data_IF_573856654327
#
_entry.id   IF_573856654327
#
_cell.length_a   1.000
_cell.length_b   1.000
_cell.length_c   1.000
_cell.angle_alpha   90.00
_cell.angle_beta   90.00
_cell.angle_gamma   90.00
#
_symmetry.space_group_name_H-M   'P 1'
#
loop_
_entity.id
_entity.type
_entity.pdbx_description
1 polymer ?
#
# COMPACT_ATOMS: atom_id res chain seq x y z
N UNK A 1 -11.76 2.74 10.22
CA UNK A 1 -10.90 1.64 8.81
C UNK A 1 -11.95 -0.09 8.89
N UNK A 2 -12.41 -0.03 7.81
CA UNK A 2 -13.21 -1.03 7.17
C UNK A 2 -12.09 -2.30 6.79
N UNK A 3 -12.21 -3.40 7.51
CA UNK A 3 -10.91 -4.30 7.28
C UNK A 3 -11.68 -5.19 6.44
N UNK A 4 -10.87 -5.38 5.07
CA UNK A 4 -11.09 -5.89 3.96
C UNK A 4 -12.60 -5.83 3.23
N UNK A 5 -12.67 -4.78 3.28
CA UNK A 5 -13.75 -3.57 2.80
C UNK A 5 -13.88 -2.94 1.25
N UNK A 6 -13.35 -4.02 0.35
CA UNK A 6 -12.32 -3.27 -0.73
C UNK A 6 -13.36 -2.82 -2.03
N UNK A 7 -14.80 -3.89 -1.93
CA UNK A 7 -16.26 -3.32 -2.33
C UNK A 7 -16.79 -1.73 -1.77
N UNK A 8 -16.75 -2.04 -0.41
CA UNK A 8 -17.36 -0.85 -0.09
C UNK A 8 -16.51 0.74 -0.73
N UNK A 9 -14.91 0.19 -0.50
CA UNK A 9 -13.88 1.23 -0.53
C UNK A 9 -14.28 1.84 -1.95
N UNK A 10 -14.34 1.28 -3.14
CA UNK A 10 -14.57 1.29 -4.31
C UNK A 10 -15.80 2.60 -4.39
N UNK A 11 -17.01 1.53 -3.87
CA UNK A 11 -18.01 2.46 -4.01
C UNK A 11 -18.30 3.99 -3.25
N UNK A 12 -17.62 3.76 -2.23
CA UNK A 12 -16.96 5.45 -1.74
C UNK A 12 -15.96 6.03 -2.21
N UNK A 13 -14.69 5.49 -3.21
CA UNK A 13 -14.06 6.89 -3.91
C UNK A 13 -14.64 7.26 -5.12
N UNK A 14 -15.80 6.20 -5.82
CA UNK A 14 -16.68 6.54 -7.00
C UNK A 14 -17.38 8.08 -6.33
N UNK A 15 -17.94 7.74 -5.00
CA UNK A 15 -19.10 9.04 -4.82
C UNK A 15 -18.16 9.95 -4.47
N UNK A 16 -16.98 9.52 -3.47
CA UNK A 16 -16.38 11.14 -3.17
C UNK A 16 -15.67 11.59 -4.07
N UNK A 17 -15.18 11.22 -6.12
CA UNK A 17 -14.57 11.55 -6.71
C UNK A 17 -13.06 11.31 -6.52
N UNK A 18 -13.00 10.43 -5.62
CA UNK A 18 -11.18 9.89 -5.16
C UNK A 18 -10.36 9.20 -6.26
N UNK A 19 -9.41 9.18 -6.95
CA UNK A 19 -8.35 8.26 -7.50
C UNK A 19 -7.84 7.32 -7.15
N UNK A 20 -7.84 6.68 -6.51
CA UNK A 20 -7.51 4.91 -5.65
C UNK A 20 -8.04 4.48 -4.46
N UNK A 21 -8.19 3.29 -4.72
CA UNK A 21 -8.65 2.35 -3.29
C UNK A 21 -7.02 1.99 -2.57
N UNK A 22 -6.78 2.04 -1.58
CA UNK A 22 -6.07 1.07 -0.91
C UNK A 22 -6.65 -0.29 -0.68
N UNK A 23 -6.31 -1.43 -1.21
CA UNK A 23 -6.58 -2.57 -1.13
C UNK A 23 -6.21 -3.81 -0.37
N UNK A 24 -6.77 -4.45 0.64
CA UNK A 24 -5.92 -5.21 1.24
C UNK A 24 -6.55 -6.88 0.93
N UNK A 25 -5.70 -7.93 0.95
CA UNK A 25 -6.10 -9.52 0.80
C UNK A 25 -5.93 -9.69 -0.33
N UNK A 26 -6.01 -8.20 -1.65
CA UNK A 26 -6.28 -8.41 -3.20
C UNK A 26 -5.94 -9.88 -3.72
N UNK A 27 -4.73 -10.70 -3.26
CA UNK A 27 -4.38 -12.22 -3.25
C UNK A 27 -3.56 -12.82 -2.31
N UNK A 28 -4.36 -13.74 -1.90
CA UNK A 28 -4.05 -14.69 -0.79
C UNK A 28 -4.73 -14.16 0.26
N UNK A 29 -4.81 -15.50 0.73
CA UNK A 29 -5.52 -15.48 2.37
C UNK A 29 -4.30 -14.72 3.60
N UNK A 30 -4.60 -14.31 4.52
CA UNK A 30 -3.71 -14.16 5.30
C UNK A 30 -4.99 -13.99 6.93
N UNK A 31 -4.10 -13.79 8.33
CA UNK A 31 -4.84 -13.74 9.11
C UNK A 31 -4.51 -12.44 9.88
N UNK A 32 -5.93 -11.60 10.26
CA UNK A 32 -5.83 -9.79 10.88
C UNK A 32 -6.16 -9.70 11.81
N UNK A 33 -6.02 -8.52 12.66
CA UNK A 33 -6.75 -8.64 13.84
C UNK A 33 -8.63 -8.81 13.78
N UNK A 34 -8.98 -9.00 12.75
CA UNK A 34 -10.49 -9.10 12.45
C UNK A 34 -10.81 -10.57 11.89
N UNK A 35 -9.55 -11.28 11.49
CA UNK A 35 -9.66 -12.76 11.78
C UNK A 35 -9.30 -13.31 10.43
N UNK A 36 -9.40 -14.00 9.61
CA UNK A 36 -9.38 -15.05 8.42
C UNK A 36 -9.25 -14.32 7.37
N UNK A 37 -9.07 -13.31 6.46
CA UNK A 37 -9.06 -12.39 5.49
C UNK A 37 -8.88 -13.24 4.16
N UNK A 38 -9.76 -13.13 2.99
CA UNK A 38 -9.94 -13.97 1.80
C UNK A 38 -9.46 -13.37 1.07
N UNK A 39 -9.09 -13.90 -0.38
CA UNK A 39 -8.59 -12.86 -1.03
C UNK A 39 -9.81 -12.57 -2.12
N UNK A 40 -10.03 -11.02 -2.84
CA UNK A 40 -11.56 -10.72 -3.84
C UNK A 40 -11.04 -9.89 -4.89
N UNK A 41 -9.93 -10.17 -5.48
CA UNK A 41 -9.39 -9.33 -6.92
C UNK A 41 -10.10 -9.82 -7.58
N UNK A 42 -11.02 -11.03 -8.09
CA UNK A 42 -11.56 -10.93 -9.18
C UNK A 42 -13.07 -10.35 -8.63
N UNK A 43 -13.75 -10.02 -7.47
CA UNK A 43 -15.06 -9.63 -7.33
C UNK A 43 -14.83 -7.94 -7.21
N UNK A 44 -13.88 -7.29 -6.86
CA UNK A 44 -13.25 -6.13 -6.78
C UNK A 44 -13.55 -5.23 -8.25
N UNK A 45 -12.80 -6.13 -9.23
CA UNK A 45 -12.43 -5.38 -10.56
C UNK A 45 -13.61 -6.09 -11.15
N UNK A 46 -14.83 -7.12 -10.93
CA UNK A 46 -16.28 -6.69 -11.56
C UNK A 46 -16.71 -5.70 -11.00
N UNK A 47 -16.60 -5.39 -9.69
CA UNK A 47 -17.34 -4.70 -9.45
C UNK A 47 -17.13 -2.93 -9.99
N UNK A 48 -16.05 -2.90 -10.17
CA UNK A 48 -15.38 -1.81 -10.61
C UNK A 48 -15.75 -1.66 -11.89
N UNK A 49 -15.70 -2.33 -12.64
CA UNK A 49 -16.64 -2.19 -13.77
C UNK A 49 -18.24 -2.29 -14.02
N UNK A 50 -18.48 -2.49 -13.27
CA UNK A 50 -20.26 -2.78 -13.08
C UNK A 50 -20.64 -1.25 -12.72
N UNK A 51 -19.86 -0.68 -11.91
CA UNK A 51 -20.04 0.81 -11.53
C UNK A 51 -19.47 2.01 -12.59
N UNK A 52 -18.45 1.49 -13.42
CA UNK A 52 -17.90 2.38 -14.47
C UNK A 52 -16.62 3.19 -13.66
N UNK A 53 -16.12 2.40 -12.60
CA UNK A 53 -14.85 2.91 -11.84
C UNK A 53 -13.65 2.67 -12.53
N UNK A 54 -13.34 2.59 -13.88
CA UNK A 54 -12.21 1.79 -14.53
C UNK A 54 -11.07 3.25 -14.01
N UNK A 55 -11.70 4.30 -13.79
CA UNK A 55 -10.33 5.36 -13.55
C UNK A 55 -9.84 5.64 -12.01
N UNK A 56 -10.34 4.62 -11.10
CA UNK A 56 -10.03 4.33 -10.34
C UNK A 56 -9.56 3.46 -9.77
N UNK A 57 -7.48 3.52 -9.28
CA UNK A 57 -6.52 2.74 -9.14
C UNK A 57 -7.25 1.70 -8.18
N UNK A 58 -6.40 0.78 -8.07
CA UNK A 58 -6.65 -0.99 -7.51
C UNK A 58 -4.84 -0.72 -6.74
N UNK A 59 -4.62 -0.30 -5.87
CA UNK A 59 -3.36 -0.31 -5.25
C UNK A 59 -3.50 -1.19 -4.12
N UNK A 60 -2.77 -2.20 -4.03
CA UNK A 60 -2.45 -3.47 -3.28
C UNK A 60 -1.53 -3.74 -2.34
N UNK A 61 -2.36 -3.91 -0.93
CA UNK A 61 -1.17 -4.43 -0.10
C UNK A 61 -0.54 -5.46 -0.04
N UNK A 62 0.78 -5.72 -0.38
CA UNK A 62 1.35 -7.29 -0.48
C UNK A 62 2.03 -7.46 0.54
N UNK A 63 1.79 -8.62 1.40
CA UNK A 63 2.52 -9.10 2.61
C UNK A 63 1.91 -8.00 3.84
N UNK A 64 0.60 -7.56 3.54
CA UNK A 64 0.62 -6.68 4.70
C UNK A 64 1.02 -6.31 5.67
N UNK A 65 1.60 -5.94 6.38
CA UNK A 65 1.95 -5.49 8.10
C UNK A 65 0.49 -5.84 9.05
N UNK A 66 0.89 -5.46 10.10
CA UNK A 66 -0.78 -6.39 10.94
C UNK A 66 -0.97 -7.59 10.63
N UNK A 67 -0.68 -8.37 10.00
CA UNK A 67 -1.22 -9.83 9.94
C UNK A 67 -0.07 -10.95 9.48
N UNK A 68 -0.51 -12.03 9.94
CA UNK A 68 0.30 -13.56 9.84
C UNK A 68 -0.44 -14.36 8.59
N UNK A 69 1.12 -14.42 8.09
CA UNK A 69 1.28 -14.84 6.43
C UNK A 69 0.92 -16.24 6.86
N UNK A 70 1.11 -16.70 8.18
CA UNK A 70 1.22 -18.46 8.06
C UNK A 70 1.17 -19.26 6.97
N UNK A 71 -0.39 -19.43 6.89
CA UNK A 71 -1.23 -20.13 5.93
C UNK A 71 -0.77 -19.70 4.55
N UNK A 72 0.26 -18.95 4.07
CA UNK A 72 0.90 -18.75 2.33
C UNK A 72 2.17 -18.38 2.73
N UNK A 73 2.86 -18.64 4.04
CA UNK A 73 4.52 -18.50 4.42
C UNK A 73 5.23 -19.17 3.35
N UNK A 74 5.18 -19.81 2.77
CA UNK A 74 5.98 -20.76 1.46
C UNK A 74 6.08 -19.48 0.28
N UNK A 75 4.94 -18.60 0.02
CA UNK A 75 4.59 -17.53 -0.77
C UNK A 75 5.51 -16.62 -0.49
N UNK A 76 6.62 -16.00 -1.43
CA UNK A 76 7.30 -15.12 -0.97
C UNK A 76 6.07 -13.81 -0.97
N UNK A 77 7.28 -12.63 -0.79
CA UNK A 77 6.83 -11.46 -1.34
C UNK A 77 7.25 -11.05 -2.94
N UNK A 78 7.84 -11.68 -3.04
CA UNK A 78 8.16 -11.53 -5.13
C UNK A 78 6.58 -12.17 -5.65
N UNK A 79 6.62 -13.05 -5.30
CA UNK A 79 5.51 -14.38 -5.80
C UNK A 79 4.15 -13.85 -5.36
N UNK A 80 4.09 -12.94 -4.40
CA UNK A 80 2.77 -12.07 -3.82
C UNK A 80 2.68 -11.39 -4.74
N UNK A 81 4.02 -10.41 -5.27
CA UNK A 81 3.83 -9.02 -6.11
C UNK A 81 3.65 -9.85 -8.06
N UNK A 82 3.91 -10.55 -8.00
CA UNK A 82 3.67 -11.12 -9.57
C UNK A 82 2.38 -12.05 -9.46
N UNK A 83 1.37 -12.43 -8.36
CA UNK A 83 -0.02 -12.68 -8.56
C UNK A 83 -0.60 -11.38 -8.55
N UNK A 84 -0.15 -10.32 -7.90
CA UNK A 84 -1.11 -9.19 -7.63
C UNK A 84 -1.05 -8.69 -8.91
N UNK A 85 0.25 -8.25 -9.81
CA UNK A 85 -0.17 -8.55 -11.27
C UNK A 85 -0.88 -8.96 -11.89
N UNK A 86 -0.75 -10.32 -12.15
CA UNK A 86 -1.75 -11.36 -12.65
C UNK A 86 -2.35 -10.99 -12.54
N UNK A 87 -3.10 -10.68 -11.20
CA UNK A 87 -4.37 -10.21 -11.32
C UNK A 87 -5.02 -8.50 -11.51
N UNK A 88 -4.33 -8.47 -12.39
CA UNK A 88 -4.36 -6.98 -12.85
C UNK A 88 -4.50 -5.53 -11.61
N UNK A 89 -3.49 -5.91 -10.52
CA UNK A 89 -3.76 -4.87 -9.73
C UNK A 89 -3.18 -3.59 -10.76
N UNK A 90 -3.34 -2.58 -10.29
CA UNK A 90 -2.94 -1.03 -10.54
C UNK A 90 -1.56 -0.69 -10.05
N UNK A 91 -1.10 -1.47 -9.30
CA UNK A 91 0.07 -1.10 -8.38
C UNK A 91 0.31 -1.87 -7.03
N UNK A 92 1.47 -1.98 -7.00
CA UNK A 92 1.45 -3.18 -5.38
C UNK A 92 2.43 -2.14 -4.42
N UNK A 93 1.74 -2.07 -3.01
CA UNK A 93 2.38 -1.61 -1.98
C UNK A 93 3.59 -2.42 -0.82
N UNK A 94 4.35 -2.24 -0.99
CA UNK A 94 4.99 -2.66 -0.02
C UNK A 94 5.54 -2.18 1.28
N UNK A 95 4.83 -2.73 2.45
CA UNK A 95 4.76 -2.19 3.62
C UNK A 95 6.06 -2.80 4.55
N UNK A 96 6.84 -2.55 6.18
CA UNK A 96 6.88 -2.42 6.88
C UNK A 96 6.49 -3.46 7.67
N UNK A 97 7.20 -4.28 8.83
CA UNK A 97 6.70 -5.10 9.45
C UNK A 97 5.75 -5.01 10.55
N UNK A 98 5.67 -3.59 10.83
CA UNK A 98 4.67 -2.97 11.97
C UNK A 98 4.90 -1.34 11.66
N UNK A 99 4.02 -0.71 12.40
CA UNK A 99 3.82 0.81 12.50
C UNK A 99 5.19 1.28 13.10
N UNK A 100 5.53 2.78 12.65
CA UNK A 100 7.08 2.87 12.54
C UNK A 100 8.00 1.82 12.54
N UNK A 101 7.98 0.79 11.85
CA UNK A 101 9.41 0.14 11.45
C UNK A 101 9.48 0.23 9.85
N UNK A 102 10.50 0.36 9.43
CA UNK A 102 11.17 0.98 8.27
C UNK A 102 10.54 -0.68 7.22
N UNK A 103 10.24 -0.53 5.68
CA UNK A 103 10.02 -1.23 4.71
C UNK A 103 11.34 -1.63 4.74
N UNK A 104 11.49 -3.01 4.39
CA UNK A 104 12.87 -3.70 3.75
C UNK A 104 13.38 -3.17 2.46
N UNK A 105 14.30 -2.61 2.28
CA UNK A 105 14.90 -2.04 0.83
C UNK A 105 15.02 -2.98 0.30
N UNK A 106 15.82 -4.10 0.61
CA UNK A 106 16.33 -5.60 -0.61
C UNK A 106 14.73 -5.96 -0.82
N UNK A 107 13.41 -5.79 -0.11
CA UNK A 107 12.49 -6.51 -0.37
C UNK A 107 11.54 -5.66 -1.50
N UNK A 108 12.00 -4.31 -1.11
CA UNK A 108 11.64 -3.01 -1.99
C UNK A 108 12.02 -3.69 -3.40
N UNK A 109 13.44 -3.59 -2.98
CA UNK A 109 14.27 -4.13 -4.74
C UNK A 109 13.74 -5.15 -5.37
N UNK A 110 13.69 -6.06 -4.66
CA UNK A 110 13.08 -7.36 -5.43
C UNK A 110 11.92 -7.81 -5.85
N UNK A 111 10.98 -6.94 -5.12
CA UNK A 111 9.67 -6.89 -6.00
C UNK A 111 9.78 -5.61 -7.09
N UNK A 112 10.28 -4.46 -6.98
CA UNK A 112 10.40 -3.84 -7.89
C UNK A 112 11.23 -4.01 -9.42
N UNK A 113 12.21 -5.28 -9.15
CA UNK A 113 12.82 -5.77 -10.55
C UNK A 113 11.61 -7.12 -11.01
N UNK A 114 10.83 -7.64 -10.17
CA UNK A 114 9.87 -8.78 -10.36
C UNK A 114 8.87 -8.14 -11.42
N UNK A 115 8.02 -7.23 -11.08
CA UNK A 115 6.52 -6.83 -11.45
C UNK A 115 7.20 -5.31 -12.55
N UNK A 116 5.89 -5.38 -13.52
CA UNK A 116 6.12 -3.88 -14.18
C UNK A 116 5.27 -2.87 -14.05
N UNK A 117 4.27 -3.07 -13.10
CA UNK A 117 3.17 -2.39 -12.41
C UNK A 117 3.99 -1.40 -11.56
N UNK A 118 3.46 -0.41 -10.91
CA UNK A 118 4.24 0.72 -10.05
C UNK A 118 3.69 -0.14 -8.39
N UNK A 119 5.19 0.27 -8.27
CA UNK A 119 5.55 -0.26 -6.31
C UNK A 119 5.71 1.18 -5.41
N UNK A 120 4.83 0.77 -4.85
CA UNK A 120 5.11 2.30 -3.58
C UNK A 120 5.72 1.33 -2.48
N UNK A 121 5.48 2.22 -1.43
CA UNK A 121 6.27 2.34 -0.06
C UNK A 121 4.71 2.37 0.47
N UNK A 122 3.98 1.69 1.83
CA UNK A 122 2.89 1.61 2.36
C UNK A 122 3.55 2.32 3.84
N UNK A 123 4.62 2.34 4.20
CA UNK A 123 5.21 2.30 5.70
C UNK A 123 5.98 3.12 6.06
N UNK A 124 6.87 3.56 7.50
CA UNK A 124 7.88 3.63 7.61
C UNK A 124 9.42 4.54 7.46
N UNK A 125 8.55 5.19 6.07
CA UNK A 125 9.15 6.49 5.66
C UNK A 125 9.03 7.79 6.40
N UNK A 126 10.27 8.25 6.73
CA UNK A 126 10.41 9.50 6.85
C UNK A 126 11.66 10.53 6.62
N UNK A 127 11.77 11.64 6.95
CA UNK A 127 12.71 12.61 6.38
C UNK A 127 13.77 12.39 6.60
N UNK A 128 14.66 11.16 7.38
CA UNK A 128 16.11 10.88 7.66
C UNK A 128 16.34 9.61 6.37
N UNK A 129 15.23 8.75 6.19
CA UNK A 129 15.35 7.70 5.33
C UNK A 129 14.93 7.58 3.94
N UNK A 130 13.96 8.84 3.64
CA UNK A 130 13.55 9.02 2.01
C UNK A 130 14.16 9.11 1.07
N UNK A 131 15.42 9.41 1.21
CA UNK A 131 16.21 9.20 0.19
C UNK A 131 16.51 7.63 -0.83
N UNK A 132 16.68 6.91 0.44
CA UNK A 132 16.78 5.24 0.16
C UNK A 132 15.92 5.11 -0.48
N UNK A 133 14.23 5.18 -0.55
CA UNK A 133 12.98 4.82 -1.15
C UNK A 133 12.94 5.46 -2.33
N UNK A 134 13.03 6.61 -2.56
CA UNK A 134 12.96 7.75 -3.69
C UNK A 134 13.77 7.40 -4.99
N UNK A 135 14.64 6.41 -4.73
CA UNK A 135 15.41 6.01 -5.58
C UNK A 135 15.05 4.63 -6.15
N UNK A 136 14.12 3.67 -5.51
CA UNK A 136 13.51 2.05 -5.57
C UNK A 136 11.92 3.03 -6.24
N UNK A 137 11.17 3.47 -5.33
CA UNK A 137 9.68 3.14 -5.40
C UNK A 137 9.50 4.29 -6.29
N UNK A 138 8.25 4.16 -7.10
CA UNK A 138 7.44 5.08 -7.69
C UNK A 138 5.83 5.99 -6.84
N UNK A 139 6.00 5.92 -5.44
CA UNK A 139 5.38 6.51 -4.88
C UNK A 139 5.26 6.25 -3.78
N UNK A 140 5.16 6.83 -2.75
CA UNK A 140 5.78 6.74 -1.01
C UNK A 140 4.12 7.44 -0.46
N UNK A 141 3.43 6.47 0.18
CA UNK A 141 2.46 6.70 1.56
C UNK A 141 2.80 7.02 2.73
N UNK A 142 2.56 7.90 3.19
CA UNK A 142 3.02 8.55 4.56
C UNK A 142 1.91 9.61 5.28
N UNK A 143 2.18 8.47 6.60
CA UNK A 143 1.05 8.57 7.80
C UNK A 143 1.65 9.53 9.24
N UNK A 144 2.10 8.50 9.76
CA UNK A 144 2.76 9.09 11.03
C UNK A 144 3.55 9.81 10.73
N UNK A 145 4.50 10.10 10.07
CA UNK A 145 5.50 10.95 10.33
C UNK A 145 5.27 12.49 9.88
N UNK A 146 4.16 12.66 9.10
CA UNK A 146 2.97 14.29 9.21
C UNK A 146 3.07 14.63 10.11
N UNK A 147 2.00 13.63 11.37
CA UNK A 147 1.46 13.68 12.48
C UNK A 147 2.17 14.79 13.79
N UNK A 148 1.42 15.62 14.26
CA UNK A 148 2.26 16.12 15.50
C UNK A 148 3.27 14.93 16.49
N UNK A 149 4.26 15.15 16.78
CA UNK A 149 4.80 13.90 17.69
C UNK A 149 5.15 12.52 16.76
N UNK A 150 4.96 12.55 16.00
CA UNK A 150 5.15 11.27 14.86
C UNK A 150 3.83 10.13 15.74
N UNK A 151 2.84 11.24 16.33
CA UNK A 151 1.95 9.97 16.56
C UNK A 151 0.75 9.77 15.77
N UNK A 152 0.04 8.84 15.55
CA UNK A 152 -0.59 8.23 13.91
C UNK A 152 -2.23 8.87 14.56
N UNK A 153 -2.71 9.25 15.93
CA UNK A 153 -3.87 9.94 16.05
C UNK A 153 -3.83 10.92 16.41
N UNK A 154 -3.15 11.91 16.18
CA UNK A 154 -2.83 13.62 15.78
C UNK A 154 -3.05 14.00 14.45
N UNK A 155 -3.46 15.27 14.49
CA UNK A 155 -3.83 15.94 13.36
C UNK A 155 -2.43 15.99 12.59
N UNK A 156 -2.20 16.45 11.03
CA UNK A 156 -1.03 17.06 10.12
C UNK A 156 -0.63 18.39 10.89
N UNK A 157 1.13 17.76 11.07
CA UNK A 157 2.17 19.28 11.57
C UNK A 157 2.14 19.73 9.99
N UNK A 158 1.96 20.80 9.36
CA UNK A 158 2.33 21.60 7.95
C UNK A 158 3.43 21.63 7.95
N UNK A 159 4.41 22.12 8.99
CA UNK A 159 5.62 22.54 8.90
C UNK A 159 6.46 21.03 9.33
N UNK A 160 6.25 19.91 9.36
CA UNK A 160 6.88 18.47 8.78
C UNK A 160 6.62 17.96 7.54
N UNK A 161 5.46 18.71 7.07
CA UNK A 161 5.10 18.11 5.52
C UNK A 161 6.04 19.08 4.33
N UNK A 162 6.21 20.52 4.58
CA UNK A 162 6.98 21.28 4.26
C UNK A 162 8.29 21.23 4.38
N UNK A 163 8.88 20.91 5.33
CA UNK A 163 10.38 20.45 5.42
C UNK A 163 10.55 18.77 4.50
N UNK A 164 9.62 18.15 4.25
CA UNK A 164 10.03 16.47 3.56
C UNK A 164 10.08 16.85 2.70
N UNK A 165 8.87 17.83 1.93
CA UNK A 165 8.42 18.14 0.36
C UNK A 165 9.99 18.72 0.32
N UNK A 166 10.35 19.77 0.58
CA UNK A 166 11.33 20.65 0.62
C UNK A 166 13.02 19.20 0.05
N UNK A 167 12.53 19.00 1.05
CA UNK A 167 13.65 17.36 0.70
C UNK A 167 13.54 16.61 -0.49
N UNK A 168 12.09 16.02 -0.48
CA UNK A 168 11.68 15.30 -1.98
C UNK A 168 12.08 16.31 -3.18
N UNK A 169 11.76 17.41 -3.06
CA UNK A 169 12.08 18.25 -3.99
C UNK A 169 14.05 18.60 -4.59
N UNK A 170 14.79 18.34 -4.02
CA UNK A 170 15.51 18.84 -3.78
C UNK A 170 16.46 17.24 -4.48
N UNK A 171 15.93 16.28 -4.12
CA UNK A 171 16.47 14.57 -4.45
C UNK A 171 15.66 14.35 -6.03
N UNK A 172 14.99 15.00 -6.60
CA UNK A 172 14.39 14.60 -7.71
C UNK A 172 15.05 16.32 -8.54
#
# INVERSE_FOLDING_TARGET
>A
MLAGANIEALGAAVSAGLDFIRAEGFVFAHVADEGIITSDAAEILRYRKQIGAEDILVLTDIKKKHSAHAITGDVSIVETAHAAEFFLSDGVIVTGVATGLEADLDELRRVKAAVDIPVLIGSGVTLNNVNAYLELADALIIGSHFKYDGQWENGVELERVKKFMEKVERLR
#
